data_IF_080236810622
#
_entry.id   IF_080236810622
#
_cell.length_a   1.000
_cell.length_b   1.000
_cell.length_c   1.000
_cell.angle_alpha   90.00
_cell.angle_beta   90.00
_cell.angle_gamma   90.00
#
_symmetry.space_group_name_H-M   'P 1'
#
loop_
_entity.id
_entity.type
_entity.pdbx_description
1 polymer ?
#
# COMPACT_ATOMS: atom_id res chain seq x y z
N UNK A 1 -14.99 12.67 -24.93
CA UNK A 1 -13.90 13.69 -24.07
C UNK A 1 -12.68 12.46 -23.57
N UNK A 2 -11.95 13.05 -23.58
CA UNK A 2 -10.33 12.06 -23.37
C UNK A 2 -9.83 13.59 -22.52
N UNK A 3 -10.43 12.74 -21.09
CA UNK A 3 -9.57 13.07 -20.47
C UNK A 3 -8.42 13.00 -19.34
N UNK A 4 -7.11 13.60 -20.01
CA UNK A 4 -5.67 13.09 -19.21
C UNK A 4 -5.10 12.44 -18.33
N UNK A 5 -5.26 11.44 -18.20
CA UNK A 5 -5.21 10.65 -16.74
C UNK A 5 -3.84 11.89 -15.79
N UNK A 6 -3.15 12.69 -16.46
CA UNK A 6 -1.98 13.98 -15.63
C UNK A 6 -2.78 15.04 -15.29
N UNK A 7 -3.84 14.82 -16.37
CA UNK A 7 -4.20 16.65 -15.68
C UNK A 7 -5.45 16.47 -14.21
N UNK A 8 -5.44 15.06 -13.52
CA UNK A 8 -6.00 15.17 -12.54
C UNK A 8 -4.78 15.45 -11.48
N UNK A 9 -4.58 16.32 -11.18
CA UNK A 9 -4.35 16.87 -9.48
C UNK A 9 -4.97 15.72 -8.56
N UNK A 10 -3.74 14.89 -7.84
CA UNK A 10 -3.98 14.12 -6.87
C UNK A 10 -4.31 15.09 -5.88
N UNK A 11 -5.53 15.29 -5.33
CA UNK A 11 -6.10 15.67 -3.83
C UNK A 11 -5.56 14.49 -3.24
N UNK A 12 -4.32 14.65 -1.93
CA UNK A 12 -4.23 13.27 -1.36
C UNK A 12 -4.66 13.68 0.15
N UNK A 13 -4.95 14.89 0.29
CA UNK A 13 -5.31 15.15 1.53
C UNK A 13 -6.87 15.68 2.07
N UNK A 14 -7.73 14.74 1.76
CA UNK A 14 -8.60 14.24 2.91
C UNK A 14 -8.30 13.96 3.85
N UNK A 15 -8.54 14.87 4.96
CA UNK A 15 -8.86 14.33 6.40
C UNK A 15 -9.84 13.46 6.66
N UNK A 16 -9.41 12.07 7.03
CA UNK A 16 -10.14 10.95 6.94
C UNK A 16 -10.58 11.11 8.55
N UNK A 17 -11.81 11.03 8.66
CA UNK A 17 -12.45 10.93 10.12
C UNK A 17 -12.32 9.30 10.63
N UNK A 18 -11.43 8.87 11.27
CA UNK A 18 -11.25 7.50 11.96
C UNK A 18 -12.09 6.93 13.20
N UNK A 19 -13.34 8.08 13.60
CA UNK A 19 -14.71 7.46 14.24
C UNK A 19 -15.80 7.10 13.39
N UNK A 20 -15.94 8.19 12.52
CA UNK A 20 -17.06 8.36 11.61
C UNK A 20 -16.79 6.78 10.82
N UNK A 21 -15.73 6.31 10.42
CA UNK A 21 -15.37 5.35 9.81
C UNK A 21 -15.56 3.96 10.93
N UNK A 22 -15.24 3.71 11.99
CA UNK A 22 -15.84 2.67 12.97
C UNK A 22 -17.14 2.71 13.12
N UNK A 23 -17.72 4.00 13.15
CA UNK A 23 -19.24 3.63 13.26
C UNK A 23 -20.34 3.09 12.13
N UNK A 24 -19.57 3.49 11.25
CA UNK A 24 -20.06 2.56 9.65
C UNK A 24 -19.53 1.47 9.76
N UNK A 25 -18.92 0.93 10.74
CA UNK A 25 -18.37 -0.68 10.83
C UNK A 25 -17.32 -0.75 9.77
N UNK A 26 -16.94 0.01 9.59
CA UNK A 26 -15.02 0.27 8.69
C UNK A 26 -14.63 -0.35 10.37
N UNK A 27 -13.34 -1.47 9.71
CA UNK A 27 -12.51 -2.13 10.38
C UNK A 27 -11.31 -1.50 10.10
N UNK A 28 -10.65 -0.39 10.94
CA UNK A 28 -9.55 0.69 10.62
C UNK A 28 -8.60 -0.27 11.14
N UNK A 29 -8.63 -0.98 12.37
CA UNK A 29 -7.29 -1.95 12.87
C UNK A 29 -7.02 -3.07 11.75
N UNK A 30 -7.75 -3.48 11.18
CA UNK A 30 -7.78 -4.53 10.06
C UNK A 30 -6.76 -4.23 8.90
N UNK A 31 -7.78 -3.10 8.45
CA UNK A 31 -7.45 -2.39 7.35
C UNK A 31 -5.51 -1.92 7.00
N UNK A 32 -5.07 -1.25 8.67
CA UNK A 32 -3.68 -0.93 8.63
C UNK A 32 -2.42 -1.74 9.00
N UNK A 33 -3.46 -2.87 9.78
CA UNK A 33 -2.68 -4.29 10.37
C UNK A 33 -2.45 -4.79 8.41
N UNK A 34 -3.03 -5.31 7.81
CA UNK A 34 -3.42 -5.66 6.73
C UNK A 34 -2.41 -5.15 5.61
N UNK A 35 -2.59 -3.92 5.96
CA UNK A 35 -1.07 -2.95 4.96
C UNK A 35 0.49 -3.26 5.66
N UNK A 36 0.94 -3.23 6.92
CA UNK A 36 1.65 -3.45 7.31
C UNK A 36 2.20 -4.96 6.93
N UNK A 37 1.72 -5.97 7.14
CA UNK A 37 1.89 -7.35 6.99
C UNK A 37 2.35 -7.45 5.43
N UNK A 38 1.44 -6.72 4.59
CA UNK A 38 1.61 -6.80 2.91
C UNK A 38 3.03 -6.15 2.71
N UNK A 39 3.60 -5.07 3.37
CA UNK A 39 4.59 -4.63 3.19
C UNK A 39 6.29 -5.11 3.83
N UNK A 40 5.53 -5.91 5.04
CA UNK A 40 6.56 -7.10 5.66
C UNK A 40 6.61 -8.02 4.59
N UNK A 41 5.85 -8.88 3.70
CA UNK A 41 5.76 -9.64 2.92
C UNK A 41 6.57 -9.12 1.66
N UNK A 42 6.80 -8.50 1.41
CA UNK A 42 7.42 -7.77 0.23
C UNK A 42 8.63 -7.42 0.33
N UNK A 43 9.26 -7.03 1.41
CA UNK A 43 10.08 -6.65 2.13
C UNK A 43 11.03 -8.13 2.36
N UNK A 44 10.15 -9.44 2.77
CA UNK A 44 11.21 -10.52 2.83
C UNK A 44 11.34 -11.57 1.69
N UNK A 45 10.40 -10.87 0.78
CA UNK A 45 10.56 -11.29 -0.95
C UNK A 45 11.68 -10.96 -1.56
N UNK A 46 11.90 -9.41 -1.12
CA UNK A 46 12.89 -8.80 -1.54
C UNK A 46 14.03 -9.34 -1.57
N UNK A 47 14.65 -9.63 -0.04
CA UNK A 47 15.58 -10.30 0.74
C UNK A 47 15.80 -11.48 0.03
N UNK A 48 14.92 -12.10 -0.29
CA UNK A 48 14.86 -13.48 -0.65
C UNK A 48 15.69 -13.77 -1.79
N UNK A 49 14.85 -12.90 -3.03
CA UNK A 49 15.55 -12.57 -3.80
C UNK A 49 17.05 -12.40 -4.50
N UNK A 50 17.08 -10.96 -3.31
CA UNK A 50 18.89 -10.94 -3.49
C UNK A 50 19.80 -11.80 -3.01
N UNK A 51 19.41 -13.17 -1.95
CA UNK A 51 20.45 -13.62 -1.83
C UNK A 51 20.44 -15.13 -2.95
N UNK A 52 19.26 -15.62 -3.40
CA UNK A 52 19.05 -16.35 -4.40
C UNK A 52 19.91 -15.83 -5.62
N UNK A 53 19.93 -14.64 -6.17
CA UNK A 53 20.43 -13.81 -7.15
C UNK A 53 21.85 -13.73 -7.05
N UNK A 54 22.55 -13.77 -5.57
CA UNK A 54 24.00 -13.32 -5.16
C UNK A 54 24.69 -14.37 -6.00
N UNK A 55 25.57 -14.00 -6.62
CA UNK A 55 26.16 -15.18 -7.56
C UNK A 55 25.90 -15.56 -9.15
N UNK A 56 24.68 -15.42 -9.38
CA UNK A 56 24.16 -15.49 -10.77
C UNK A 56 24.07 -14.63 -11.32
N UNK A 57 25.62 -14.22 -11.66
CA UNK A 57 25.38 -13.52 -12.82
C UNK A 57 25.99 -14.00 -14.36
N UNK A 58 25.24 -13.66 -15.47
CA UNK A 58 25.02 -14.41 -16.89
C UNK A 58 26.38 -14.89 -16.96
#
# INVERSE_FOLDING_TARGET
MDINYNDFDLVIEQAVDFEALKVNGFDVEHFFTDQVEAERGYALKVAEDVVNNKGKSR
#
